data_IF_634697743235
#
_entry.id   IF_634697743235
#
_cell.length_a   1.000
_cell.length_b   1.000
_cell.length_c   1.000
_cell.angle_alpha   90.00
_cell.angle_beta   90.00
_cell.angle_gamma   90.00
#
_symmetry.space_group_name_H-M   'P 1'
#
loop_
_entity.id
_entity.type
_entity.pdbx_description
1 polymer ?
#
# COMPACT_ATOMS: atom_id res chain seq x y z
N UNK A 1 17.43 35.10 -28.95
CA UNK A 1 17.41 35.81 -27.58
C UNK A 1 17.50 34.43 -26.32
N UNK A 2 18.50 34.85 -25.38
CA UNK A 2 19.07 34.65 -24.30
C UNK A 2 17.64 34.16 -23.48
N UNK A 3 17.61 32.77 -23.46
CA UNK A 3 17.30 31.62 -22.22
C UNK A 3 17.85 32.27 -21.30
N UNK A 4 17.49 33.37 -20.22
CA UNK A 4 18.14 33.25 -18.57
C UNK A 4 18.91 31.99 -17.66
N UNK A 5 19.88 31.59 -17.97
CA UNK A 5 20.19 30.52 -17.35
C UNK A 5 20.09 30.70 -15.49
N UNK A 6 18.81 30.54 -14.84
CA UNK A 6 19.09 30.40 -13.64
C UNK A 6 20.35 29.90 -12.92
N UNK A 7 21.05 30.39 -12.21
CA UNK A 7 22.04 30.07 -11.39
C UNK A 7 21.30 28.95 -10.83
N UNK A 8 22.51 27.82 -10.87
CA UNK A 8 22.03 26.45 -10.13
C UNK A 8 21.76 26.53 -8.50
N UNK A 9 22.31 27.70 -7.80
CA UNK A 9 21.77 28.46 -6.74
C UNK A 9 20.40 28.86 -6.31
N UNK A 10 19.82 29.31 -7.26
CA UNK A 10 18.40 30.08 -7.72
C UNK A 10 17.72 28.68 -7.58
N UNK A 11 17.79 27.99 -8.21
CA UNK A 11 16.88 26.40 -8.77
C UNK A 11 16.64 25.87 -7.63
N UNK A 12 18.36 25.44 -6.78
CA UNK A 12 17.88 24.68 -5.55
C UNK A 12 17.72 25.65 -4.34
N UNK A 13 17.76 26.67 -3.90
CA UNK A 13 16.79 27.59 -3.34
C UNK A 13 15.19 27.60 -3.22
N UNK A 14 14.99 27.32 -4.38
CA UNK A 14 13.14 27.39 -5.46
C UNK A 14 12.86 25.65 -4.62
N UNK A 15 13.65 24.90 -5.33
CA UNK A 15 13.56 23.04 -4.78
C UNK A 15 13.79 22.97 -3.18
N UNK A 16 14.33 23.37 -2.81
CA UNK A 16 14.08 23.33 -1.50
C UNK A 16 12.98 24.25 -0.68
N UNK A 17 12.79 25.34 -1.14
CA UNK A 17 11.45 26.05 -0.32
C UNK A 17 10.39 25.01 -0.70
N UNK A 18 10.10 24.63 -2.20
CA UNK A 18 9.27 23.28 -3.05
C UNK A 18 8.79 22.53 -1.88
N UNK A 19 10.29 22.16 -1.54
CA UNK A 19 9.81 20.33 -1.04
C UNK A 19 9.58 21.32 0.68
N UNK A 20 9.87 21.84 1.68
CA UNK A 20 9.26 22.02 2.47
C UNK A 20 7.94 22.50 2.75
N UNK A 21 7.36 23.10 1.74
CA UNK A 21 6.10 23.92 1.88
C UNK A 21 5.23 22.49 1.28
N UNK A 22 5.72 21.51 0.40
CA UNK A 22 5.12 20.09 0.35
C UNK A 22 4.89 19.39 1.55
N UNK A 23 5.69 19.62 2.86
CA UNK A 23 5.85 18.55 3.16
C UNK A 23 5.46 19.17 4.82
N UNK A 24 5.17 20.26 4.26
CA UNK A 24 4.21 21.12 5.53
C UNK A 24 2.98 21.06 5.28
N UNK A 25 2.40 21.11 4.02
CA UNK A 25 0.89 20.68 3.61
C UNK A 25 0.54 19.24 4.27
N UNK A 26 1.72 18.31 3.32
CA UNK A 26 1.91 16.76 4.09
C UNK A 26 1.36 16.70 5.46
N UNK A 27 2.05 17.73 6.61
CA UNK A 27 1.77 17.21 8.36
C UNK A 27 0.44 17.69 8.25
N UNK A 28 -0.17 19.03 7.69
CA UNK A 28 -1.47 19.73 8.03
C UNK A 28 -2.46 18.36 7.66
N UNK A 29 -2.59 17.67 6.41
CA UNK A 29 -3.19 16.82 5.90
C UNK A 29 -3.24 15.76 7.07
N UNK A 30 -2.09 15.18 7.73
CA UNK A 30 -1.69 14.45 8.62
C UNK A 30 -2.86 14.46 9.66
N UNK A 31 -2.25 15.56 10.53
CA UNK A 31 -3.00 16.15 11.58
C UNK A 31 -4.64 16.20 11.68
N UNK A 32 -4.69 16.97 10.20
CA UNK A 32 -6.59 16.62 9.95
C UNK A 32 -7.11 15.08 9.69
N UNK A 33 -6.19 14.32 9.10
CA UNK A 33 -6.87 12.92 9.22
C UNK A 33 -6.75 12.46 10.92
N UNK A 34 -6.18 12.62 11.91
CA UNK A 34 -5.58 12.69 12.95
C UNK A 34 -7.12 12.73 13.77
N UNK A 35 -7.34 14.01 13.27
CA UNK A 35 -8.57 14.70 13.94
C UNK A 35 -10.02 14.01 13.65
N UNK A 36 -9.97 13.54 12.55
CA UNK A 36 -11.16 13.14 11.84
C UNK A 36 -11.24 11.42 11.71
N UNK A 37 -10.56 10.72 12.59
CA UNK A 37 -10.55 9.50 12.88
C UNK A 37 -10.57 9.96 14.48
N UNK A 38 -12.17 10.12 15.26
CA UNK A 38 -12.94 10.31 16.23
C UNK A 38 -12.39 9.32 17.60
N UNK A 39 -12.83 9.35 18.09
CA UNK A 39 -12.53 8.39 19.42
C UNK A 39 -12.91 6.79 19.23
N UNK A 40 -11.51 6.19 18.36
CA UNK A 40 -12.49 4.88 18.31
C UNK A 40 -11.87 4.20 19.72
N UNK A 41 -11.86 4.43 20.73
CA UNK A 41 -12.47 3.97 22.25
C UNK A 41 -13.93 3.62 22.38
N UNK A 42 -14.99 4.69 21.35
CA UNK A 42 -15.89 4.25 21.70
C UNK A 42 -16.58 3.46 20.83
N UNK A 43 -15.88 2.88 20.13
CA UNK A 43 -16.11 1.73 19.39
C UNK A 43 -16.24 0.70 20.08
N UNK A 44 -15.03 0.43 21.05
CA UNK A 44 -14.39 -0.51 21.91
C UNK A 44 -15.73 -0.68 22.93
N UNK A 45 -15.71 0.66 23.69
CA UNK A 45 -17.06 0.58 24.52
C UNK A 45 -18.50 -0.01 24.00
N UNK A 46 -18.52 0.76 22.36
CA UNK A 46 -20.11 -0.18 22.44
C UNK A 46 -20.18 -1.54 21.74
N UNK A 47 -19.04 -1.98 21.15
CA UNK A 47 -18.61 -3.69 21.56
C UNK A 47 -18.75 -4.29 22.88
N UNK A 48 -18.11 -3.69 23.81
CA UNK A 48 -17.86 -4.61 25.24
C UNK A 48 -19.65 -4.35 25.97
N UNK A 49 -20.29 -3.11 25.58
CA UNK A 49 -21.85 -2.79 26.14
C UNK A 49 -22.94 -3.66 25.26
N UNK A 50 -22.28 -4.40 23.84
CA UNK A 50 -23.44 -5.45 23.21
C UNK A 50 -23.14 -6.47 23.70
N UNK A 51 -21.72 -6.72 23.93
CA UNK A 51 -21.25 -8.44 24.65
C UNK A 51 -21.59 -8.77 26.38
N UNK A 52 -21.90 -7.22 26.73
CA UNK A 52 -22.80 -7.26 28.92
C UNK A 52 -23.83 -7.42 28.54
N UNK A 53 -24.55 -6.70 27.95
CA UNK A 53 -25.77 -6.71 27.50
C UNK A 53 -27.18 -7.26 26.54
N UNK A 54 -25.68 -8.32 26.28
CA UNK A 54 -26.47 -8.82 24.86
C UNK A 54 -27.71 -9.59 25.59
N UNK A 55 -28.29 -9.91 26.63
CA UNK A 55 -29.39 -11.01 26.91
C UNK A 55 -30.71 -9.80 27.09
N UNK A 56 -30.41 -8.51 27.09
CA UNK A 56 -31.48 -7.55 27.45
C UNK A 56 -31.55 -6.50 26.13
N UNK A 57 -31.15 -7.23 25.26
CA UNK A 57 -31.22 -6.32 24.12
C UNK A 57 -32.46 -6.59 22.66
N UNK A 58 -33.07 -5.65 22.67
CA UNK A 58 -34.36 -5.99 21.69
C UNK A 58 -33.84 -5.51 20.00
N UNK A 59 -33.61 -6.45 19.37
CA UNK A 59 -32.78 -6.13 18.19
C UNK A 59 -33.71 -5.80 17.26
N UNK A 60 -34.80 -5.81 17.04
CA UNK A 60 -35.70 -5.10 16.37
C UNK A 60 -36.10 -3.89 16.11
N UNK A 61 -35.47 -3.54 17.43
CA UNK A 61 -35.38 -1.79 17.60
C UNK A 61 -34.61 -0.97 16.63
N UNK A 62 -32.86 -1.93 16.24
CA UNK A 62 -32.45 -1.34 15.25
C UNK A 62 -31.25 -0.73 16.25
N UNK A 63 -31.37 -0.52 17.71
CA UNK A 63 -30.64 0.07 18.30
C UNK A 63 -31.17 -0.04 19.98
N UNK A 64 -29.69 0.01 20.81
CA UNK A 64 -30.09 0.04 22.55
C UNK A 64 -29.20 1.20 23.08
N UNK A 65 -30.10 1.59 24.04
CA UNK A 65 -29.09 2.70 24.89
C UNK A 65 -29.08 1.72 26.04
N UNK A 66 -27.76 1.94 26.23
CA UNK A 66 -26.80 1.07 27.21
C UNK A 66 -26.07 2.34 28.27
N UNK A 67 -25.98 1.99 29.55
CA UNK A 67 -24.99 2.60 30.51
C UNK A 67 -23.72 2.35 30.03
N UNK A 68 -23.00 3.70 29.61
CA UNK A 68 -21.23 3.93 29.48
C UNK A 68 -21.01 3.80 30.78
N UNK A 69 -20.06 2.87 30.78
CA UNK A 69 -19.03 2.72 31.92
C UNK A 69 -17.94 3.33 31.99
N UNK A 70 -17.32 4.04 30.46
CA UNK A 70 -16.39 4.87 30.30
C UNK A 70 -16.95 6.41 30.78
N UNK A 71 -18.52 7.01 30.94
CA UNK A 71 -18.77 7.56 31.39
C UNK A 71 -19.86 7.80 32.03
N UNK A 72 -19.25 7.50 33.67
CA UNK A 72 -20.41 7.27 34.93
C UNK A 72 -21.74 8.02 34.77
N UNK A 73 -22.61 7.65 34.80
CA UNK A 73 -24.13 8.46 34.81
C UNK A 73 -24.67 9.19 33.34
N UNK A 74 -24.02 8.62 32.16
CA UNK A 74 -24.60 8.74 30.80
C UNK A 74 -24.95 7.47 30.09
N UNK A 75 -25.91 7.33 29.08
CA UNK A 75 -25.97 6.27 28.46
C UNK A 75 -25.44 6.92 27.18
N UNK A 76 -24.98 5.07 26.58
CA UNK A 76 -24.46 5.21 25.27
C UNK A 76 -25.63 4.61 24.06
N UNK A 77 -26.22 5.13 23.24
CA UNK A 77 -26.74 4.83 21.68
C UNK A 77 -25.36 3.74 21.16
N UNK A 78 -26.24 2.70 21.10
CA UNK A 78 -25.50 1.87 20.31
C UNK A 78 -26.99 1.21 18.85
N UNK A 79 -26.06 0.80 17.87
CA UNK A 79 -26.74 1.19 16.74
C UNK A 79 -26.53 -0.32 16.32
N UNK A 80 -27.52 -0.88 15.71
CA UNK A 80 -27.37 -2.34 15.05
C UNK A 80 -27.99 -2.33 13.88
N UNK A 81 -27.56 -3.80 13.14
CA UNK A 81 -28.37 -4.15 11.84
C UNK A 81 -28.80 -5.27 12.87
N UNK A 82 -30.23 -5.32 12.25
CA UNK A 82 -31.05 -6.00 12.59
C UNK A 82 -31.11 -7.74 11.94
N UNK A 83 -29.88 -7.79 10.79
CA UNK A 83 -29.94 -8.95 9.66
C UNK A 83 -28.64 -9.55 11.23
N UNK A 84 -27.93 -9.13 11.46
CA UNK A 84 -26.95 -9.75 12.32
C UNK A 84 -27.59 -9.76 13.88
N UNK A 85 -27.23 -10.80 14.33
CA UNK A 85 -27.23 -11.35 16.31
C UNK A 85 -26.72 -9.93 16.93
N UNK A 86 -26.41 -9.82 18.06
CA UNK A 86 -26.36 -8.91 18.75
C UNK A 86 -24.69 -9.37 18.80
N UNK A 87 -23.96 -10.54 19.04
CA UNK A 87 -22.66 -10.70 18.83
C UNK A 87 -22.00 -10.38 17.73
N UNK A 88 -22.44 -10.32 16.28
CA UNK A 88 -21.87 -9.97 15.33
C UNK A 88 -21.68 -8.72 15.02
N UNK A 89 -22.90 -7.77 15.60
CA UNK A 89 -23.12 -6.49 15.59
C UNK A 89 -21.89 -6.06 16.70
N UNK A 90 -21.63 -6.57 17.89
CA UNK A 90 -20.80 -6.52 18.84
C UNK A 90 -19.54 -6.64 18.01
N UNK A 91 -19.00 -7.61 17.49
CA UNK A 91 -17.92 -8.05 16.70
C UNK A 91 -17.18 -6.87 15.79
N UNK A 92 -18.42 -6.30 14.96
CA UNK A 92 -18.84 -5.53 13.92
C UNK A 92 -17.74 -4.04 14.27
N UNK A 93 -18.44 -3.68 15.70
CA UNK A 93 -17.71 -2.59 16.11
C UNK A 93 -16.22 -2.81 16.81
N UNK A 94 -15.86 -3.90 17.04
CA UNK A 94 -14.36 -4.57 17.39
C UNK A 94 -13.52 -4.40 16.24
N UNK A 95 -13.91 -5.11 14.92
CA UNK A 95 -13.38 -5.01 13.64
C UNK A 95 -13.34 -3.52 13.40
N UNK A 96 -14.10 -2.52 13.86
CA UNK A 96 -14.19 -1.25 13.48
C UNK A 96 -12.99 -0.59 14.07
N UNK A 97 -13.13 -0.97 15.58
CA UNK A 97 -12.02 -0.41 16.50
C UNK A 97 -10.30 -0.71 15.77
N UNK A 98 -10.38 -1.82 16.01
CA UNK A 98 -8.93 -2.36 15.17
C UNK A 98 -8.47 -1.63 13.84
N UNK A 99 -9.82 -1.43 13.02
CA UNK A 99 -9.20 -0.84 11.75
C UNK A 99 -8.77 0.55 12.20
N UNK A 100 -9.85 1.26 13.04
CA UNK A 100 -9.31 2.53 13.36
C UNK A 100 -7.63 3.29 13.74
N UNK A 101 -7.80 1.87 15.04
CA UNK A 101 -6.64 2.29 16.02
C UNK A 101 -5.25 1.75 15.01
N UNK A 102 -5.07 0.71 13.94
CA UNK A 102 -4.34 0.65 12.90
C UNK A 102 -3.83 1.92 12.05
N UNK A 103 -4.97 2.59 11.77
CA UNK A 103 -5.18 3.17 10.64
C UNK A 103 -4.48 4.70 11.70
N UNK A 104 -4.55 4.94 13.14
CA UNK A 104 -4.18 6.10 13.65
C UNK A 104 -2.97 6.11 13.77
N UNK A 105 -2.83 4.65 13.94
CA UNK A 105 -0.83 4.48 14.36
C UNK A 105 0.03 4.32 12.70
N UNK A 106 -0.60 3.92 11.67
CA UNK A 106 -0.04 4.43 10.70
C UNK A 106 0.17 5.99 10.60
N UNK A 107 -0.94 6.33 11.02
CA UNK A 107 -0.93 8.07 10.82
C UNK A 107 0.38 8.58 11.54
N UNK A 108 0.30 8.33 12.49
CA UNK A 108 0.95 8.71 13.83
C UNK A 108 2.74 8.31 12.93
N UNK A 109 2.61 7.25 13.30
CA UNK A 109 4.17 7.05 12.09
C UNK A 109 4.62 7.77 10.96
N UNK A 110 3.81 7.80 10.22
CA UNK A 110 3.85 9.04 9.48
C UNK A 110 4.00 10.55 9.42
N UNK A 111 3.21 10.69 10.33
CA UNK A 111 3.44 12.10 10.86
C UNK A 111 4.96 12.67 11.44
N UNK A 112 5.37 11.18 12.60
CA UNK A 112 6.83 11.10 13.21
C UNK A 112 8.03 11.68 12.24
N UNK A 113 8.02 10.70 11.18
CA UNK A 113 8.34 10.85 10.01
C UNK A 113 8.58 12.08 9.34
N UNK A 114 7.27 12.28 8.52
CA UNK A 114 7.36 13.50 8.19
C UNK A 114 7.76 14.59 8.50
N UNK A 115 7.82 14.82 10.16
CA UNK A 115 7.91 16.14 10.98
C UNK A 115 10.01 16.20 11.30
N UNK A 116 10.02 14.68 11.13
CA UNK A 116 11.90 14.69 11.03
C UNK A 116 12.54 15.09 10.00
N UNK A 117 11.66 14.28 8.49
CA UNK A 117 12.01 15.20 7.67
C UNK A 117 12.20 16.77 7.16
N UNK A 118 10.89 17.05 7.64
CA UNK A 118 10.73 18.43 8.16
C UNK A 118 12.00 19.17 8.13
N UNK A 119 12.29 18.77 9.51
CA UNK A 119 13.63 19.22 10.35
C UNK A 119 14.69 19.04 9.73
N UNK A 120 15.44 18.20 8.85
CA UNK A 120 16.49 17.69 8.46
C UNK A 120 16.25 18.68 7.18
N UNK A 121 15.29 19.08 6.38
CA UNK A 121 14.97 20.08 5.16
C UNK A 121 15.17 21.61 5.60
N UNK A 122 14.79 22.07 7.03
CA UNK A 122 14.57 23.80 7.42
C UNK A 122 16.70 23.72 7.77
N UNK A 123 17.12 22.51 8.28
CA UNK A 123 18.40 22.68 8.61
C UNK A 123 19.33 22.90 7.17
N UNK A 124 18.79 21.86 6.21
CA UNK A 124 19.67 21.84 5.04
C UNK A 124 20.10 23.55 4.42
N UNK A 125 18.45 24.03 4.49
CA UNK A 125 18.01 25.35 4.22
C UNK A 125 18.94 26.44 4.93
N UNK A 126 19.24 26.23 6.62
CA UNK A 126 19.44 27.08 7.19
C UNK A 126 21.00 27.31 7.34
N UNK A 127 21.91 26.05 6.70
CA UNK A 127 23.44 25.93 6.58
C UNK A 127 23.51 25.81 4.63
N UNK A 128 22.71 26.22 3.74
CA UNK A 128 22.73 25.76 2.68
C UNK A 128 23.64 27.83 2.29
N UNK A 129 24.84 28.08 1.48
CA UNK A 129 25.18 29.04 1.19
C UNK A 129 24.89 29.34 -0.33
N UNK A 130 24.61 30.36 -0.87
CA UNK A 130 24.33 30.43 -2.00
C UNK A 130 25.63 30.32 -3.11
N UNK A 131 26.37 31.37 -2.38
CA UNK A 131 27.60 31.51 -2.81
C UNK A 131 28.99 30.78 -3.16
N UNK A 132 28.35 29.31 -2.70
CA UNK A 132 29.12 27.92 -2.53
C UNK A 132 28.75 27.16 -4.01
N UNK A 133 28.94 27.35 -5.08
CA UNK A 133 28.79 26.51 -6.21
C UNK A 133 28.77 25.33 -5.76
N UNK A 134 30.14 24.52 -5.54
CA UNK A 134 30.26 23.86 -5.06
C UNK A 134 29.31 22.39 -4.03
N UNK A 135 28.96 23.43 -3.00
CA UNK A 135 27.50 22.93 -2.04
C UNK A 135 25.83 23.06 -2.76
N UNK A 136 26.50 24.02 -3.31
CA UNK A 136 24.72 24.22 -4.88
C UNK A 136 24.22 22.74 -5.83
N UNK A 137 25.70 22.15 -6.11
CA UNK A 137 25.80 20.79 -7.03
C UNK A 137 25.11 19.98 -6.24
N UNK A 138 25.98 19.67 -5.27
CA UNK A 138 25.83 18.53 -4.62
C UNK A 138 24.60 18.36 -3.81
N UNK A 139 24.13 19.87 -3.43
CA UNK A 139 22.39 19.65 -3.06
C UNK A 139 21.43 19.44 -3.94
N UNK A 140 21.68 19.84 -4.68
CA UNK A 140 21.12 19.99 -6.47
C UNK A 140 20.80 18.45 -6.22
N UNK A 141 22.09 17.83 -6.56
CA UNK A 141 22.18 15.91 -6.71
C UNK A 141 21.06 15.52 -6.04
N UNK A 142 21.08 15.70 -4.38
CA UNK A 142 20.04 15.47 -3.04
C UNK A 142 18.87 15.90 -3.45
N UNK A 143 18.26 16.54 -3.59
CA UNK A 143 16.73 17.45 -3.89
C UNK A 143 16.73 16.31 -5.19
N UNK A 144 17.72 16.03 -6.19
CA UNK A 144 16.94 15.34 -7.18
C UNK A 144 16.59 13.63 -6.81
N UNK A 145 17.75 13.12 -5.73
CA UNK A 145 17.91 11.69 -5.49
C UNK A 145 16.54 11.28 -4.19
N UNK A 146 15.85 12.96 -3.95
CA UNK A 146 15.14 13.20 -2.99
C UNK A 146 13.48 13.68 -3.89
N UNK A 147 13.18 13.29 -5.32
CA UNK A 147 12.07 13.90 -6.17
C UNK A 147 12.28 15.40 -5.84
N UNK A 148 12.59 16.14 -5.17
CA UNK A 148 12.14 17.35 -5.02
C UNK A 148 12.69 18.13 -5.99
N UNK A 149 13.54 17.81 -6.79
CA UNK A 149 13.62 18.52 -8.50
C UNK A 149 13.58 17.51 -9.24
N UNK A 150 12.41 17.16 -10.10
CA UNK A 150 12.37 16.92 -11.02
C UNK A 150 13.33 17.19 -12.26
N UNK A 151 13.96 16.23 -12.29
CA UNK A 151 14.55 16.58 -13.87
C UNK A 151 13.63 16.10 -14.85
N UNK A 152 14.17 17.23 -15.65
CA UNK A 152 13.73 17.28 -17.13
C UNK A 152 14.51 16.08 -17.57
N UNK A 153 13.98 14.69 -17.81
CA UNK A 153 14.55 13.56 -18.41
C UNK A 153 13.81 14.21 -19.58
N UNK A 154 14.47 14.87 -20.63
CA UNK A 154 14.34 14.81 -21.93
C UNK A 154 14.32 13.64 -22.54
N UNK A 155 12.77 13.61 -22.65
CA UNK A 155 12.52 12.00 -23.51
C UNK A 155 13.51 11.64 -24.54
N UNK A 156 14.33 10.82 -23.98
CA UNK A 156 14.81 10.37 -25.11
C UNK A 156 13.44 9.29 -25.98
N UNK A 157 13.26 9.09 -26.44
CA UNK A 157 12.25 8.66 -27.04
C UNK A 157 12.39 7.42 -27.49
N UNK A 158 13.71 7.20 -26.83
CA UNK A 158 14.01 5.80 -25.91
C UNK A 158 12.96 5.86 -24.60
N UNK A 159 12.31 5.13 -24.33
CA UNK A 159 11.96 4.50 -23.24
C UNK A 159 12.84 3.57 -22.37
N UNK A 160 13.61 4.12 -21.87
CA UNK A 160 14.28 3.04 -21.01
C UNK A 160 13.90 1.53 -21.17
N UNK A 161 14.59 0.94 -21.43
CA UNK A 161 14.16 -0.84 -21.89
C UNK A 161 13.88 -1.09 -20.84
N UNK A 162 12.67 -1.46 -20.17
CA UNK A 162 12.26 -1.93 -19.40
C UNK A 162 12.98 -3.20 -18.84
N UNK A 163 13.59 -2.98 -17.79
CA UNK A 163 14.35 -3.72 -16.95
C UNK A 163 13.06 -5.12 -16.76
N UNK A 164 12.96 -6.13 -17.84
CA UNK A 164 12.45 -6.63 -17.92
C UNK A 164 12.06 -7.67 -16.35
N UNK A 165 10.69 -7.78 -16.32
CA UNK A 165 9.79 -8.62 -15.48
C UNK A 165 10.59 -9.85 -14.55
N UNK A 166 10.92 -10.41 -13.67
CA UNK A 166 11.65 -11.80 -13.36
C UNK A 166 11.11 -12.85 -14.12
N UNK A 167 11.86 -12.92 -14.99
CA UNK A 167 11.90 -14.64 -15.83
C UNK A 167 11.82 -15.99 -14.72
N UNK A 168 11.16 -16.86 -14.98
CA UNK A 168 10.86 -17.95 -14.14
C UNK A 168 10.63 -18.89 -14.96
N UNK A 169 10.56 -20.14 -15.55
CA UNK A 169 10.23 -21.11 -16.18
C UNK A 169 9.74 -22.29 -14.71
N UNK A 170 8.42 -22.49 -14.97
CA UNK A 170 8.16 -23.68 -14.09
C UNK A 170 8.50 -25.19 -14.31
N UNK A 171 8.33 -26.21 -13.65
CA UNK A 171 8.88 -27.67 -14.03
C UNK A 171 8.15 -27.85 -15.16
N UNK A 172 7.75 -27.33 -15.56
CA UNK A 172 6.18 -27.95 -16.52
C UNK A 172 6.90 -27.19 -18.46
N UNK A 173 7.25 -26.17 -17.66
CA UNK A 173 8.49 -25.40 -18.81
C UNK A 173 7.23 -24.21 -19.34
N UNK A 174 6.37 -24.10 -18.11
CA UNK A 174 5.65 -22.35 -18.87
C UNK A 174 5.74 -21.28 -17.67
N UNK A 175 6.34 -20.11 -18.72
CA UNK A 175 6.82 -19.09 -18.42
C UNK A 175 5.39 -18.33 -17.32
N UNK A 176 6.56 -17.99 -16.20
CA UNK A 176 6.23 -17.11 -15.14
C UNK A 176 6.57 -15.69 -14.90
N UNK A 177 6.28 -14.55 -15.00
CA UNK A 177 6.37 -13.09 -14.71
C UNK A 177 5.93 -12.98 -13.62
N UNK A 178 7.05 -12.10 -13.09
CA UNK A 178 7.09 -11.40 -11.87
C UNK A 178 7.31 -10.07 -12.06
N UNK A 179 6.82 -9.32 -11.26
CA UNK A 179 7.02 -7.53 -11.56
C UNK A 179 7.88 -7.21 -10.30
N UNK A 180 9.17 -6.63 -10.38
CA UNK A 180 9.97 -5.78 -9.56
C UNK A 180 9.43 -4.68 -8.70
N UNK A 181 8.77 -3.76 -9.37
CA UNK A 181 8.07 -2.93 -8.24
C UNK A 181 6.74 -2.89 -9.38
N UNK A 182 6.04 -1.71 -8.56
CA UNK A 182 4.36 -0.76 -8.81
C UNK A 182 4.21 -0.25 -10.51
N UNK A 183 5.57 0.13 -11.04
CA UNK A 183 5.32 0.07 -12.70
C UNK A 183 5.58 -0.98 -13.16
N UNK A 184 5.98 -1.96 -13.19
CA UNK A 184 6.01 -3.34 -13.87
C UNK A 184 5.25 -3.96 -13.48
N UNK A 185 4.62 -3.82 -12.30
CA UNK A 185 3.40 -4.95 -12.02
C UNK A 185 1.79 -4.20 -12.94
N UNK A 186 1.80 -2.91 -12.52
CA UNK A 186 1.08 -2.71 -13.62
C UNK A 186 1.40 -2.66 -15.34
N UNK A 187 2.07 -2.78 -15.73
CA UNK A 187 2.56 -3.17 -17.25
C UNK A 187 2.32 -4.90 -17.42
N UNK A 188 2.65 -5.65 -16.45
CA UNK A 188 2.82 -7.11 -16.64
C UNK A 188 1.03 -7.44 -16.80
N UNK A 189 0.01 -6.90 -15.63
CA UNK A 189 -1.43 -6.74 -15.31
C UNK A 189 -1.61 -6.45 -16.70
N UNK A 190 -1.20 -5.43 -17.01
CA UNK A 190 -2.21 -5.09 -18.45
C UNK A 190 -1.82 -5.19 -19.27
N UNK A 191 -0.47 -5.89 -19.66
CA UNK A 191 -0.35 -6.67 -20.91
C UNK A 191 -0.36 -8.05 -21.10
N UNK A 192 -0.71 -8.60 -20.02
CA UNK A 192 -1.33 -10.16 -20.03
C UNK A 192 -1.95 -10.28 -20.88
N UNK A 193 -2.26 -11.49 -21.22
CA UNK A 193 -3.68 -12.23 -22.07
C UNK A 193 -4.87 -11.94 -21.14
N UNK A 194 -5.98 -11.93 -21.59
CA UNK A 194 -7.06 -11.87 -20.54
C UNK A 194 -7.36 -13.01 -20.25
N UNK A 195 -7.04 -14.45 -20.68
CA UNK A 195 -6.94 -15.84 -20.22
C UNK A 195 -6.10 -16.30 -19.28
N UNK A 196 -5.12 -15.74 -19.17
CA UNK A 196 -3.87 -15.98 -18.01
C UNK A 196 -4.13 -15.88 -16.99
N UNK A 197 -3.61 -16.72 -15.65
CA UNK A 197 -3.80 -16.76 -14.29
C UNK A 197 -2.45 -15.41 -13.95
N UNK A 198 -3.34 -14.97 -12.92
CA UNK A 198 -2.67 -13.56 -12.25
C UNK A 198 -3.01 -14.34 -10.63
N UNK A 199 -1.32 -14.02 -9.85
CA UNK A 199 -1.50 -14.22 -8.50
C UNK A 199 -1.07 -12.92 -7.84
N UNK A 200 -1.33 -12.56 -6.73
CA UNK A 200 -0.81 -11.76 -5.66
C UNK A 200 -1.29 -12.33 -3.99
N UNK A 201 -0.69 -11.98 -3.19
CA UNK A 201 -0.35 -12.12 -1.45
C UNK A 201 -1.85 -11.83 -1.25
N UNK A 202 -2.70 -12.41 -0.56
CA UNK A 202 -3.77 -11.68 -0.39
C UNK A 202 -3.35 -10.99 0.89
N UNK A 203 -4.11 -9.73 1.06
CA UNK A 203 -3.98 -8.58 2.30
C UNK A 203 -2.54 -8.39 2.34
N UNK A 204 -1.84 -8.77 1.80
CA UNK A 204 -0.72 -7.90 1.60
C UNK A 204 -0.05 -7.83 0.51
N UNK A 205 1.18 -6.45 0.96
CA UNK A 205 2.46 -5.73 -0.68
C UNK A 205 3.00 -6.62 -0.78
N UNK A 206 3.07 -7.00 -2.33
CA UNK A 206 3.16 -8.59 -2.64
C UNK A 206 3.79 -8.03 -4.52
N UNK A 207 5.01 -8.68 -5.12
CA UNK A 207 4.47 -8.98 -6.74
C UNK A 207 3.61 -9.20 -7.33
N UNK A 208 3.35 -8.97 -8.46
CA UNK A 208 2.23 -9.39 -9.82
C UNK A 208 2.83 -10.72 -9.90
N UNK A 209 2.70 -11.56 -10.02
CA UNK A 209 2.43 -12.82 -11.11
C UNK A 209 1.85 -13.31 -11.83
N UNK A 210 2.53 -13.46 -13.12
CA UNK A 210 1.69 -13.77 -14.35
C UNK A 210 2.01 -15.60 -14.60
N UNK A 211 0.78 -16.26 -14.71
CA UNK A 211 1.30 -17.15 -15.35
C UNK A 211 0.74 -17.42 -16.94
N UNK A 212 1.77 -17.58 -17.32
CA UNK A 212 1.38 -17.23 -19.29
C UNK A 212 1.05 -18.58 -19.94
N UNK A 213 -0.19 -19.08 -19.17
CA UNK A 213 -0.62 -20.34 -19.61
C UNK A 213 -2.49 -20.17 -19.34
N UNK A 214 -3.56 -20.70 -20.35
CA UNK A 214 -4.67 -20.64 -20.30
C UNK A 214 -5.22 -21.71 -19.46
N UNK A 215 -4.79 -22.96 -19.21
CA UNK A 215 -4.86 -24.07 -18.37
C UNK A 215 -3.70 -24.72 -17.43
N UNK A 216 -2.86 -23.99 -16.63
CA UNK A 216 -1.86 -24.49 -15.81
C UNK A 216 -2.05 -25.79 -15.17
N UNK A 217 -1.05 -26.66 -14.96
CA UNK A 217 -1.18 -27.51 -13.75
C UNK A 217 -0.99 -26.91 -12.49
N UNK A 218 -1.83 -27.80 -11.46
CA UNK A 218 -1.54 -27.81 -10.55
C UNK A 218 -0.29 -27.61 -9.43
N UNK A 219 0.53 -28.27 -10.07
CA UNK A 219 2.17 -27.78 -9.64
C UNK A 219 2.68 -26.54 -9.99
N UNK A 220 2.39 -26.10 -11.56
CA UNK A 220 2.55 -24.82 -11.76
C UNK A 220 1.79 -23.70 -11.28
N UNK A 221 0.57 -23.73 -10.51
CA UNK A 221 0.27 -23.11 -9.94
C UNK A 221 0.64 -22.96 -8.22
N UNK A 222 0.73 -23.86 -7.70
CA UNK A 222 2.01 -24.00 -6.37
C UNK A 222 2.68 -23.33 -6.60
N UNK A 223 4.23 -23.78 -7.80
CA UNK A 223 5.46 -22.78 -8.08
C UNK A 223 4.95 -21.20 -8.31
N UNK A 224 3.88 -20.97 -9.16
CA UNK A 224 4.12 -19.90 -9.30
C UNK A 224 3.56 -18.94 -8.17
N UNK A 225 2.15 -19.64 -7.34
CA UNK A 225 2.19 -19.17 -5.77
C UNK A 225 2.89 -18.67 -5.01
N UNK A 226 4.42 -19.72 -4.51
CA UNK A 226 5.47 -19.56 -4.20
C UNK A 226 6.42 -19.07 -4.09
N UNK A 227 6.64 -18.71 -5.89
CA UNK A 227 7.08 -17.51 -5.97
C UNK A 227 6.14 -15.95 -5.60
N UNK A 228 5.35 -15.73 -6.10
CA UNK A 228 4.16 -14.73 -5.22
C UNK A 228 4.61 -14.66 -3.23
N UNK A 229 4.18 -15.27 -3.10
CA UNK A 229 4.70 -15.42 -1.46
C UNK A 229 6.07 -15.27 -0.97
N UNK A 230 7.65 -15.63 -1.96
CA UNK A 230 8.36 -15.06 -1.28
C UNK A 230 8.76 -13.84 -2.23
N UNK A 231 8.31 -12.72 -2.96
CA UNK A 231 8.50 -12.10 -3.23
C UNK A 231 7.47 -10.87 -2.82
N UNK A 232 6.73 -11.04 -1.22
CA UNK A 232 6.81 -10.11 -1.13
C UNK A 232 6.44 -10.01 0.69
N UNK A 233 5.72 -9.05 1.21
CA UNK A 233 5.99 -9.30 2.48
C UNK A 233 5.85 -10.18 3.57
N UNK A 234 5.18 -11.02 2.82
CA UNK A 234 4.25 -12.50 3.66
C UNK A 234 5.94 -13.00 3.70
N UNK A 235 6.82 -13.32 2.87
CA UNK A 235 8.47 -14.01 2.86
C UNK A 235 8.91 -14.96 3.70
N UNK A 236 8.65 -14.06 5.05
CA UNK A 236 9.47 -14.72 6.56
C UNK A 236 8.01 -15.49 7.28
N UNK A 237 6.96 -15.86 6.73
CA UNK A 237 5.85 -16.34 7.46
C UNK A 237 5.77 -17.94 6.90
N UNK A 238 5.35 -18.71 7.84
CA UNK A 238 5.20 -20.33 7.66
C UNK A 238 4.49 -20.28 5.99
N UNK A 239 3.09 -20.08 6.24
CA UNK A 239 2.39 -20.06 5.40
C UNK A 239 1.68 -18.64 4.64
N UNK A 240 1.62 -18.31 3.77
CA UNK A 240 1.75 -17.29 2.98
C UNK A 240 -0.04 -17.85 1.96
N UNK A 241 -1.32 -17.21 2.32
CA UNK A 241 -2.09 -17.22 1.58
C UNK A 241 -2.15 -16.44 -0.09
N UNK A 242 -2.41 -17.23 -0.99
CA UNK A 242 -2.43 -16.58 -2.48
C UNK A 242 -3.60 -16.31 -3.03
N UNK A 243 -3.99 -15.19 -3.35
CA UNK A 243 -5.38 -15.18 -4.54
C UNK A 243 -4.78 -15.14 -5.66
N UNK A 244 -5.74 -16.00 -6.41
CA UNK A 244 -5.81 -16.69 -7.85
C UNK A 244 -6.41 -16.10 -8.46
N UNK A 245 -6.64 -15.96 -9.77
CA UNK A 245 -7.34 -14.97 -10.09
C UNK A 245 -7.39 -15.02 -11.81
N UNK A 246 -8.40 -14.68 -13.05
CA UNK A 246 -7.69 -14.69 -14.44
C UNK A 246 -7.76 -13.40 -14.69
N UNK A 247 -6.69 -13.08 -15.64
CA UNK A 247 -6.52 -11.02 -15.78
C UNK A 247 -7.90 -10.69 -15.94
N UNK A 248 -8.22 -11.25 -17.03
CA UNK A 248 -9.70 -10.62 -17.03
C UNK A 248 -10.62 -10.10 -15.99
N UNK A 249 -10.27 -10.83 -15.00
CA UNK A 249 -11.61 -9.89 -13.70
C UNK A 249 -11.07 -8.89 -13.40
N UNK A 250 -9.52 -8.79 -13.67
CA UNK A 250 -8.47 -7.27 -13.12
C UNK A 250 -8.92 -6.21 -13.84
N UNK A 251 -9.02 -5.08 -13.07
CA UNK A 251 -9.06 -4.03 -13.59
C UNK A 251 -8.30 -3.07 -12.88
N UNK A 252 -7.75 -2.08 -13.95
CA UNK A 252 -7.48 -0.89 -12.76
C UNK A 252 -8.17 0.73 -13.12
N UNK A 253 -8.81 1.25 -11.91
CA UNK A 253 -9.48 1.85 -11.96
C UNK A 253 -8.38 3.60 -12.78
N UNK A 254 -9.04 4.60 -13.40
CA UNK A 254 -8.58 5.62 -13.99
C UNK A 254 -7.77 6.71 -12.89
N UNK A 255 -6.90 6.80 -12.92
CA UNK A 255 -5.93 7.48 -12.06
C UNK A 255 -5.45 7.08 -11.03
N UNK A 256 -6.05 5.75 -10.77
CA UNK A 256 -4.93 4.48 -9.93
C UNK A 256 -3.64 4.91 -9.67
N UNK A 257 -3.08 4.89 -8.35
CA UNK A 257 -1.64 4.70 -8.48
C UNK A 257 -0.86 3.52 -9.28
N UNK A 258 0.10 3.61 -9.32
CA UNK A 258 0.55 2.51 -9.95
C UNK A 258 0.87 1.35 -8.95
N UNK A 259 0.21 -0.01 -9.21
CA UNK A 259 0.19 -1.30 -8.70
C UNK A 259 -1.16 -1.80 -8.38
N UNK A 260 -1.56 -0.85 -8.54
CA UNK A 260 -2.83 -0.71 -7.74
C UNK A 260 -4.30 -1.41 -8.76
N UNK A 261 -4.74 -2.80 -8.44
CA UNK A 261 -5.38 -2.97 -9.32
C UNK A 261 -6.64 -3.79 -8.07
N UNK A 262 -7.49 -3.61 -8.96
CA UNK A 262 -8.83 -4.04 -8.50
C UNK A 262 -9.40 -5.70 -9.13
N UNK A 263 -10.57 -6.26 -8.83
CA UNK A 263 -10.79 -7.37 -9.28
C UNK A 263 -12.47 -7.68 -8.97
N UNK A 264 -12.90 -8.38 -9.77
CA UNK A 264 -14.80 -8.99 -9.77
C UNK A 264 -14.65 -10.19 -9.65
N UNK A 265 -15.40 -10.53 -9.53
CA UNK A 265 -15.89 -11.72 -8.82
C UNK A 265 -15.38 -12.88 -8.04
N UNK A 266 -15.53 -14.25 -7.80
CA UNK A 266 -14.53 -15.16 -6.73
C UNK A 266 -13.33 -15.06 -7.09
N UNK A 267 -12.36 -14.99 -6.19
CA UNK A 267 -10.68 -15.30 -6.05
C UNK A 267 -10.77 -16.84 -5.33
N UNK A 268 -10.08 -17.18 -6.20
CA UNK A 268 -9.62 -18.88 -5.42
C UNK A 268 -8.58 -18.41 -4.81
N UNK A 269 -7.81 -18.87 -3.26
CA UNK A 269 -6.67 -18.91 -2.25
C UNK A 269 -5.99 -19.64 -2.42
N UNK A 270 -4.62 -20.09 -2.68
CA UNK A 270 -4.03 -20.94 -2.49
C UNK A 270 -3.08 -20.83 -0.86
N UNK A 271 -2.63 -21.40 -0.23
CA UNK A 271 -1.85 -21.35 0.92
C UNK A 271 -0.73 -22.11 0.84
N UNK A 272 0.44 -21.55 0.43
CA UNK A 272 2.18 -21.83 0.05
C UNK A 272 2.82 -21.39 0.83
N UNK A 273 3.66 -22.36 0.77
CA UNK A 273 5.06 -21.92 1.69
C UNK A 273 6.00 -20.87 0.56
N UNK A 274 6.95 -19.80 1.30
CA UNK A 274 7.70 -19.25 0.23
C UNK A 274 9.69 -19.72 0.71
N UNK A 275 9.44 -20.32 -0.77
CA UNK A 275 10.43 -21.03 -0.95
C UNK A 275 11.61 -20.33 -1.75
N UNK A 276 12.45 -19.57 -1.04
CA UNK A 276 13.80 -19.21 -2.21
C UNK A 276 14.55 -20.06 -2.51
N UNK A 277 14.79 -21.45 -2.29
CA UNK A 277 15.91 -22.51 -3.01
C UNK A 277 14.82 -22.30 -4.64
N UNK A 278 13.67 -22.64 -4.36
CA UNK A 278 12.94 -23.44 -5.47
C UNK A 278 13.06 -21.83 -6.45
N UNK A 279 12.53 -20.80 -5.80
CA UNK A 279 12.83 -19.29 -6.84
C UNK A 279 14.03 -19.30 -7.45
N UNK A 280 14.84 -19.76 -6.86
CA UNK A 280 16.68 -19.92 -7.30
C UNK A 280 17.05 -21.02 -8.68
N UNK A 281 15.96 -21.95 -8.22
CA UNK A 281 15.93 -22.83 -9.58
C UNK A 281 15.00 -23.10 -10.80
N UNK A 282 13.93 -22.14 -10.59
CA UNK A 282 13.04 -21.94 -11.40
C UNK A 282 13.44 -20.94 -12.46
N UNK A 283 14.83 -19.34 -11.58
CA UNK A 283 15.14 -18.75 -12.35
C UNK A 283 15.82 -18.94 -13.47
N UNK A 284 15.13 -18.18 -14.90
CA UNK A 284 16.15 -18.42 -16.17
C UNK A 284 17.55 -18.11 -15.87
N UNK A 285 18.32 -19.17 -15.97
CA UNK A 285 19.96 -19.00 -15.93
C UNK A 285 20.40 -18.24 -17.31
N UNK A 286 20.37 -16.92 -16.65
CA UNK A 286 21.28 -16.06 -18.12
C UNK A 286 23.01 -16.87 -18.54
#
# INVERSE_FOLDING_TARGET
>A
MSTEQKSISAEVIEAMKWQIDHTQKQIASLKKAEKRVGDAEILQVKGTLLKTYANQIDLNKGYAVLPDYSHPGKDLTVYLDNKKTIMENAEEYFHQYHRDKRGLDTIKQHLVQAQSDLAKQLKRQANFNPDDESQAKVVKQQLIDEDAIKTEILHSSKAPEPAHPRRFYTTDNVLVEVGKNSVQNDHLTLTAKKDYYWMHVSELAGSHVVIHSTDPSEQTLLEAASLAAYYSKGRGLKQVPVDVLKVRQLHKPKGAKPGLVLFTGKADTLTVYPDGKMAEKLAEKK
#
